data_IF_004542429940
#
_entry.id   IF_004542429940
#
_cell.length_a   1.000
_cell.length_b   1.000
_cell.length_c   1.000
_cell.angle_alpha   90.00
_cell.angle_beta   90.00
_cell.angle_gamma   90.00
#
_symmetry.space_group_name_H-M   'P 1'
#
loop_
_entity.id
_entity.type
_entity.pdbx_description
1 polymer ?
#
# COMPACT_ATOMS: atom_id res chain seq x y z
N UNK A 1 -28.96 -22.38 -15.14
CA UNK A 1 -27.81 -22.68 -14.63
C UNK A 1 -26.82 -21.42 -13.64
N UNK A 2 -27.07 -21.87 -12.18
CA UNK A 2 -26.29 -20.55 -11.53
C UNK A 2 -24.64 -20.52 -11.69
N UNK A 3 -24.72 -19.42 -11.79
CA UNK A 3 -23.59 -18.98 -12.06
C UNK A 3 -22.49 -18.61 -10.55
N UNK A 4 -21.28 -19.52 -10.71
CA UNK A 4 -20.43 -19.26 -9.25
C UNK A 4 -20.47 -18.16 -9.15
N UNK A 5 -20.50 -17.75 -7.74
CA UNK A 5 -19.86 -16.46 -7.17
C UNK A 5 -17.79 -16.79 -7.55
N UNK A 6 -17.57 -15.46 -8.26
CA UNK A 6 -16.00 -15.73 -7.77
C UNK A 6 -16.00 -14.35 -6.76
N UNK A 7 -14.95 -14.92 -6.19
CA UNK A 7 -14.37 -13.74 -5.50
C UNK A 7 -13.40 -13.04 -6.02
N UNK A 8 -13.72 -11.92 -5.71
CA UNK A 8 -12.72 -10.83 -6.73
C UNK A 8 -11.13 -10.58 -6.15
N UNK A 9 -9.88 -10.80 -7.24
CA UNK A 9 -8.60 -10.82 -6.94
C UNK A 9 -8.12 -9.79 -5.95
N UNK A 10 -7.44 -9.76 -4.64
CA UNK A 10 -6.99 -8.92 -3.62
C UNK A 10 -6.55 -7.91 -4.80
N UNK A 11 -6.08 -7.79 -6.12
CA UNK A 11 -5.75 -6.90 -6.18
C UNK A 11 -7.18 -5.89 -6.85
N UNK A 12 -7.96 -6.47 -7.17
CA UNK A 12 -9.10 -5.68 -7.55
C UNK A 12 -9.78 -5.34 -6.37
N UNK A 13 -9.95 -6.16 -4.95
CA UNK A 13 -10.45 -5.77 -3.81
C UNK A 13 -9.69 -4.60 -3.39
N UNK A 14 -8.29 -3.81 -3.63
CA UNK A 14 -8.03 -3.20 -3.20
C UNK A 14 -8.37 -2.04 -3.57
N UNK A 15 -8.50 -2.14 -5.01
CA UNK A 15 -8.58 -0.86 -5.87
C UNK A 15 -10.28 -0.49 -5.40
N UNK A 16 -11.50 -1.45 -5.08
CA UNK A 16 -12.80 -1.14 -4.46
C UNK A 16 -12.46 -0.42 -3.30
N UNK A 17 -11.39 -1.01 -2.30
CA UNK A 17 -11.15 -0.48 -1.16
C UNK A 17 -11.53 0.84 -1.13
N UNK A 18 -9.67 1.50 -1.85
CA UNK A 18 -9.45 2.60 -1.80
C UNK A 18 -10.22 3.49 -2.45
N UNK A 19 -10.86 2.93 -3.75
CA UNK A 19 -11.90 4.21 -4.34
C UNK A 19 -13.15 4.53 -2.78
N UNK A 20 -13.69 3.57 -2.30
CA UNK A 20 -14.92 3.42 -1.56
C UNK A 20 -14.14 4.69 -0.53
N UNK A 21 -13.12 4.15 0.28
CA UNK A 21 -13.03 4.53 1.54
C UNK A 21 -12.13 6.66 1.13
N UNK A 22 -11.91 6.46 -0.24
CA UNK A 22 -11.80 8.20 -0.60
C UNK A 22 -12.32 8.63 -0.76
N UNK A 23 -13.91 8.32 -1.55
CA UNK A 23 -15.10 9.10 -1.94
C UNK A 23 -15.80 8.95 -0.48
N UNK A 24 -15.90 8.29 0.38
CA UNK A 24 -16.21 8.49 2.14
C UNK A 24 -15.94 9.65 2.36
N UNK A 25 -14.30 9.76 2.17
CA UNK A 25 -13.66 11.15 3.06
C UNK A 25 -12.87 10.93 4.37
N UNK A 26 -13.10 8.98 4.86
CA UNK A 26 -12.63 9.14 6.11
C UNK A 26 -11.95 7.50 6.24
N UNK A 27 -10.85 7.56 7.04
CA UNK A 27 -9.74 6.58 7.39
C UNK A 27 -10.61 5.24 7.66
N UNK A 28 -10.19 4.40 7.24
CA UNK A 28 -10.53 2.65 6.95
C UNK A 28 -9.51 1.85 7.04
N UNK A 29 -9.77 0.55 7.80
CA UNK A 29 -8.38 -0.36 8.04
C UNK A 29 -9.54 -1.56 7.63
N UNK A 30 -9.02 -2.52 6.97
CA UNK A 30 -9.71 -3.95 6.68
C UNK A 30 -7.95 -4.93 5.84
N UNK A 31 -9.38 -6.04 6.48
CA UNK A 31 -7.99 -7.10 5.54
C UNK A 31 -8.81 -7.47 4.43
N UNK A 32 -7.82 -7.80 2.95
CA UNK A 32 -8.37 -8.87 1.56
C UNK A 32 -7.91 -9.62 1.97
N UNK A 33 -8.59 -10.49 1.37
CA UNK A 33 -8.01 -11.96 0.95
C UNK A 33 -8.80 -12.53 0.08
N UNK A 34 -8.19 -13.14 -0.56
CA UNK A 34 -8.30 -14.04 -1.75
C UNK A 34 -7.79 -15.12 -2.78
N UNK A 35 -7.70 -16.70 -2.74
CA UNK A 35 -7.14 -17.41 -3.28
C UNK A 35 -5.80 -17.56 -2.39
N UNK A 36 -5.95 -17.38 -0.78
CA UNK A 36 -4.70 -17.88 -0.45
C UNK A 36 -3.77 -16.07 0.25
N UNK A 37 -4.08 -15.47 -0.52
CA UNK A 37 -3.43 -13.73 -0.59
C UNK A 37 -4.15 -13.54 0.62
N UNK A 38 -3.17 -12.39 1.68
CA UNK A 38 -4.02 -12.04 2.31
C UNK A 38 -3.36 -10.84 2.69
N UNK A 39 -3.78 -9.34 2.84
CA UNK A 39 -3.17 -8.12 3.02
C UNK A 39 -3.93 -7.26 3.91
N UNK A 40 -3.30 -6.92 4.94
CA UNK A 40 -4.04 -5.55 5.98
C UNK A 40 -3.40 -4.72 5.27
N UNK A 41 -4.36 -3.65 4.83
CA UNK A 41 -4.36 -2.06 4.15
C UNK A 41 -5.47 -1.38 4.58
N UNK A 42 -4.55 -0.09 4.52
CA UNK A 42 -5.69 1.31 5.56
C UNK A 42 -5.58 1.95 4.19
N UNK A 43 -6.10 3.07 4.42
CA UNK A 43 -6.70 4.34 3.58
C UNK A 43 -6.50 5.23 4.82
N UNK A 44 -5.89 6.25 4.84
CA UNK A 44 -6.19 7.23 5.39
C UNK A 44 -6.19 8.81 4.87
N UNK A 45 -7.67 9.51 4.59
CA UNK A 45 -7.25 10.87 4.49
C UNK A 45 -6.75 11.64 4.50
N UNK A 46 -5.64 11.83 5.53
CA UNK A 46 -4.79 12.58 6.14
C UNK A 46 -3.99 11.75 7.36
N UNK A 47 -2.42 11.71 7.22
CA UNK A 47 -1.59 10.92 8.10
C UNK A 47 -0.24 12.00 8.06
N UNK A 48 -0.08 12.18 9.47
CA UNK A 48 1.38 12.69 9.49
C UNK A 48 2.54 11.83 9.89
N UNK A 49 3.62 11.17 9.43
CA UNK A 49 4.54 10.75 9.19
C UNK A 49 5.29 11.29 10.18
N UNK A 50 6.19 10.17 11.08
CA UNK A 50 7.17 11.57 11.65
C UNK A 50 8.65 11.78 11.00
N UNK A 51 9.24 12.98 11.22
CA UNK A 51 9.99 13.38 10.51
C UNK A 51 10.68 13.30 9.18
N UNK A 52 8.75 13.31 8.50
CA UNK A 52 8.81 12.73 6.89
C UNK A 52 8.32 13.69 6.56
N UNK A 53 6.65 14.10 6.87
CA UNK A 53 5.73 14.84 6.64
C UNK A 53 4.57 14.58 6.83
N UNK A 54 3.45 15.34 6.39
CA UNK A 54 2.58 15.23 6.56
C UNK A 54 1.67 14.95 5.20
N UNK A 55 0.62 13.95 4.83
CA UNK A 55 0.50 13.58 3.79
C UNK A 55 -1.25 13.44 3.55
N UNK A 56 -1.71 13.62 2.51
CA UNK A 56 -3.47 13.48 2.04
C UNK A 56 -3.18 11.75 1.17
N UNK A 57 -4.24 11.69 1.50
CA UNK A 57 -4.38 10.49 0.62
C UNK A 57 -3.56 9.34 0.62
N UNK A 58 -3.31 8.73 1.97
CA UNK A 58 -2.29 7.75 1.60
C UNK A 58 -3.08 6.16 1.89
N UNK A 59 -2.06 5.37 0.76
CA UNK A 59 -2.35 4.03 1.56
C UNK A 59 -1.34 3.07 2.19
N UNK A 60 -1.95 2.51 3.18
CA UNK A 60 -0.61 1.95 4.19
C UNK A 60 -1.30 0.47 3.97
N UNK A 61 0.16 -0.77 3.74
CA UNK A 61 0.11 -1.83 3.98
C UNK A 61 0.89 -1.73 5.19
N UNK A 62 0.19 -3.34 5.62
CA UNK A 62 0.95 -3.50 7.12
C UNK A 62 1.03 -5.11 7.41
N UNK A 63 0.73 -5.91 6.20
CA UNK A 63 0.61 -7.47 6.53
C UNK A 63 -0.07 -8.13 5.25
N UNK A 64 0.90 -8.69 4.69
CA UNK A 64 0.89 -9.23 3.21
C UNK A 64 1.51 -10.66 3.33
N UNK A 65 0.53 -11.38 2.70
CA UNK A 65 1.02 -12.83 2.80
C UNK A 65 0.65 -13.72 1.22
N UNK A 66 1.83 -14.02 0.70
CA UNK A 66 2.04 -14.19 -0.43
C UNK A 66 1.78 -15.77 -0.59
N UNK A 67 0.75 -16.39 -1.28
CA UNK A 67 1.15 -17.90 -1.22
C UNK A 67 2.33 -18.77 -1.73
N UNK A 68 2.91 -19.52 -1.46
CA UNK A 68 3.94 -20.16 -1.61
C UNK A 68 4.31 -20.37 -3.75
N UNK A 69 3.64 -20.54 -4.09
CA UNK A 69 3.24 -21.10 -5.45
C UNK A 69 3.53 -19.56 -6.11
N UNK A 70 3.06 -18.55 -5.19
CA UNK A 70 3.06 -17.38 -6.31
C UNK A 70 4.63 -16.60 -5.71
N UNK A 71 5.06 -16.99 -5.16
CA UNK A 71 6.52 -16.29 -4.72
C UNK A 71 7.21 -15.58 -5.48
N UNK A 72 8.26 -15.06 -5.32
CA UNK A 72 9.33 -15.16 -6.55
C UNK A 72 8.94 -14.67 -8.09
N UNK A 73 7.57 -14.15 -7.93
CA UNK A 73 7.24 -14.03 -9.67
C UNK A 73 7.12 -12.58 -9.75
N UNK A 74 7.35 -11.81 -8.76
CA UNK A 74 7.23 -10.39 -9.08
C UNK A 74 5.80 -10.15 -8.63
N UNK A 75 4.64 -10.62 -7.79
CA UNK A 75 3.47 -10.55 -7.77
C UNK A 75 3.83 -9.08 -6.57
N UNK A 76 4.14 -9.14 -5.58
CA UNK A 76 4.29 -7.87 -4.85
C UNK A 76 4.93 -6.81 -5.64
N UNK A 77 6.03 -6.62 -6.22
CA UNK A 77 6.11 -5.80 -6.87
C UNK A 77 5.16 -5.16 -7.88
N UNK A 78 4.01 -5.42 -8.26
CA UNK A 78 3.08 -5.26 -8.61
C UNK A 78 2.48 -4.66 -7.74
N UNK A 79 1.89 -5.40 -6.95
CA UNK A 79 0.98 -5.00 -6.07
C UNK A 79 1.26 -3.69 -5.52
N UNK A 80 2.59 -3.28 -5.09
CA UNK A 80 3.46 -2.44 -4.53
C UNK A 80 3.07 -1.01 -5.79
N UNK A 81 3.38 -1.19 -6.77
CA UNK A 81 3.19 -0.54 -8.12
C UNK A 81 1.72 0.16 -7.91
N UNK A 82 0.76 -1.02 -8.33
CA UNK A 82 -1.34 -1.03 -7.83
C UNK A 82 -1.10 -0.10 -7.07
N UNK A 83 -0.79 -0.69 -5.97
CA UNK A 83 -1.43 0.67 -4.52
C UNK A 83 -0.35 2.28 -4.44
N UNK A 84 0.75 2.17 -5.26
CA UNK A 84 1.37 3.29 -5.60
C UNK A 84 0.35 4.22 -6.50
N UNK A 85 -0.35 3.74 -7.41
CA UNK A 85 -1.29 4.55 -8.36
C UNK A 85 -2.68 5.03 -7.51
N UNK A 86 -3.02 4.26 -6.72
CA UNK A 86 -3.86 4.52 -5.70
C UNK A 86 -3.62 5.64 -5.18
N UNK A 87 -2.65 5.52 -4.25
CA UNK A 87 -2.26 6.41 -3.06
C UNK A 87 -2.50 7.62 -3.69
N UNK A 88 -3.11 8.51 -2.90
CA UNK A 88 -2.47 10.49 -3.39
C UNK A 88 -1.47 10.84 -3.30
N UNK A 89 -0.88 11.09 -2.40
CA UNK A 89 0.44 11.84 -1.59
C UNK A 89 1.02 10.47 -1.22
N UNK A 90 1.16 9.42 -0.83
CA UNK A 90 2.13 8.81 -0.11
C UNK A 90 1.58 7.31 0.37
N UNK A 91 2.64 6.03 -0.19
CA UNK A 91 2.25 4.66 0.35
C UNK A 91 3.57 4.33 1.28
N UNK A 92 2.52 3.73 2.18
CA UNK A 92 3.56 2.79 3.27
C UNK A 92 3.64 1.98 3.35
N UNK A 93 4.82 0.54 3.87
CA UNK A 93 4.76 0.01 4.14
C UNK A 93 5.21 -0.82 5.08
N UNK A 94 4.77 -1.30 6.24
CA UNK A 94 5.27 -1.58 7.73
C UNK A 94 5.86 -2.81 7.11
N UNK A 95 7.31 -3.04 8.42
CA UNK A 95 7.36 -4.13 8.65
C UNK A 95 8.37 -4.84 7.34
N UNK A 96 9.13 -4.24 6.47
CA UNK A 96 9.33 -5.58 5.29
C UNK A 96 10.87 -5.09 5.47
N UNK A 97 11.21 -6.92 5.57
CA UNK A 97 12.48 -7.31 5.95
C UNK A 97 13.43 -7.92 4.93
N UNK A 98 14.51 -7.93 5.13
CA UNK A 98 15.06 -8.73 4.26
C UNK A 98 15.34 -8.27 2.65
N UNK A 99 15.27 -8.94 1.80
CA UNK A 99 15.35 -8.80 0.59
C UNK A 99 14.00 -8.44 0.14
N UNK A 100 13.21 -7.84 0.54
CA UNK A 100 11.93 -6.84 0.64
C UNK A 100 12.05 -5.66 0.84
N UNK A 101 12.74 -5.31 1.81
CA UNK A 101 13.54 -3.88 2.55
C UNK A 101 14.50 -3.50 1.50
N UNK A 102 15.45 -4.35 1.30
CA UNK A 102 16.07 -3.61 -0.21
C UNK A 102 15.26 -3.63 -1.37
N UNK A 103 14.74 -4.33 -1.77
CA UNK A 103 13.83 -3.95 -3.32
C UNK A 103 12.98 -2.70 -2.73
N UNK A 104 12.49 -2.47 -1.46
CA UNK A 104 12.07 -1.16 -1.14
C UNK A 104 13.15 0.05 -1.41
N UNK A 105 14.29 -0.05 -0.46
CA UNK A 105 14.72 0.80 -0.60
C UNK A 105 15.55 1.59 -1.93
N UNK A 106 15.16 0.05 -3.06
CA UNK A 106 16.32 0.63 -4.37
C UNK A 106 15.06 1.56 -5.16
N UNK A 107 14.07 0.71 -4.76
CA UNK A 107 12.49 1.43 -5.51
C UNK A 107 12.23 3.25 -4.68
N UNK A 108 13.03 3.93 -3.79
CA UNK A 108 13.15 4.78 -3.52
C UNK A 108 12.27 5.17 -1.83
N UNK A 109 12.10 3.93 -1.63
CA UNK A 109 11.58 4.44 -0.04
C UNK A 109 12.20 4.71 0.99
N UNK A 110 11.65 5.56 1.59
CA UNK A 110 12.17 6.06 2.59
C UNK A 110 12.07 5.21 4.12
N UNK A 111 13.03 4.82 4.56
CA UNK A 111 13.07 4.10 5.67
C UNK A 111 13.00 4.72 7.30
N UNK A 112 11.82 5.04 8.23
CA UNK A 112 11.74 5.49 9.04
C UNK A 112 11.19 4.61 9.89
N UNK A 113 11.68 4.79 11.56
CA UNK A 113 11.54 4.01 12.47
C UNK A 113 10.42 4.77 13.63
N UNK A 114 9.48 4.19 13.84
CA UNK A 114 8.34 4.42 14.51
C UNK A 114 8.68 4.44 15.96
N UNK A 115 9.16 5.25 16.84
CA UNK A 115 9.44 4.80 17.96
C UNK A 115 8.05 4.23 18.98
N UNK A 116 7.08 5.10 18.80
CA UNK A 116 6.05 4.69 19.48
C UNK A 116 5.19 3.39 19.55
N UNK A 117 5.08 2.69 18.20
CA UNK A 117 4.94 1.89 17.91
C UNK A 117 5.84 0.45 17.52
N UNK A 118 7.11 0.63 17.95
CA UNK A 118 8.41 0.13 17.50
C UNK A 118 8.10 -0.69 15.95
N UNK A 119 8.00 0.23 14.96
CA UNK A 119 7.92 -0.34 13.72
C UNK A 119 8.34 0.27 12.86
N UNK A 120 8.93 0.16 11.90
CA UNK A 120 9.69 0.26 10.89
C UNK A 120 8.91 0.59 9.94
N UNK A 121 8.65 1.89 8.82
CA UNK A 121 7.66 2.35 8.06
C UNK A 121 8.39 2.06 6.93
N UNK A 122 8.38 2.12 5.53
CA UNK A 122 9.08 2.75 4.49
C UNK A 122 7.78 3.34 3.64
N UNK A 123 8.24 4.69 3.47
CA UNK A 123 7.52 5.66 2.91
C UNK A 123 8.05 6.12 1.38
N UNK A 124 7.32 5.86 0.46
CA UNK A 124 7.22 6.10 -0.90
C UNK A 124 6.31 7.34 -0.90
N UNK A 125 6.64 8.89 -1.33
CA UNK A 125 6.36 10.18 -1.43
C UNK A 125 6.03 10.37 -2.82
N UNK A 126 4.65 10.50 -3.37
CA UNK A 126 4.18 10.66 -4.25
C UNK A 126 4.29 13.01 -4.87
N UNK A 127 5.53 12.80 -5.52
CA UNK A 127 5.88 13.73 -5.25
C UNK A 127 4.62 14.47 -7.17
N UNK A 128 4.21 15.28 -7.19
CA UNK A 128 3.16 15.88 -8.00
C UNK A 128 3.64 16.27 -8.99
N UNK A 129 4.25 16.24 -10.42
CA UNK A 129 5.37 16.17 -11.07
C UNK A 129 4.41 16.99 -11.75
N UNK A 130 3.70 17.01 -11.88
CA UNK A 130 3.11 18.01 -12.83
C UNK A 130 3.47 19.38 -12.29
N UNK A 131 3.54 19.37 -11.38
CA UNK A 131 3.64 21.01 -10.75
C UNK A 131 4.87 20.99 -11.05
N UNK A 132 5.64 20.70 -11.77
CA UNK A 132 6.33 21.16 -12.05
C UNK A 132 6.40 21.71 -13.13
N UNK A 133 6.13 21.81 -13.37
CA UNK A 133 5.78 22.21 -14.64
C UNK A 133 6.37 23.53 -15.31
N UNK A 134 6.48 23.91 -14.99
CA UNK A 134 6.89 24.49 -15.14
C UNK A 134 6.72 25.00 -15.78
N UNK A 135 7.39 25.50 -16.11
CA UNK A 135 6.48 25.96 -16.51
C UNK A 135 7.42 26.55 -17.40
#
# INVERSE_FOLDING_TARGET
MPRKLQIPSVELQTVEFVQSARAQGVGHETRLSARGFHVAIEYAPYLPVPDVGEFNGVVAISDVYVPVRYRRRGWFSGYVALCALLADQALIIADAYGPLRESLLRQGFVEVFSSGAAQRLFVSIKTSENTSTKP
#
